data_IF_651874655849
#
_entry.id   IF_651874655849
#
_cell.length_a   1.000
_cell.length_b   1.000
_cell.length_c   1.000
_cell.angle_alpha   90.00
_cell.angle_beta   90.00
_cell.angle_gamma   90.00
#
_symmetry.space_group_name_H-M   'P 1'
#
loop_
_entity.id
_entity.type
_entity.pdbx_description
1 polymer ?
#
# COMPACT_ATOMS: atom_id res chain seq x y z
N UNK A 1 -2.54 14.06 8.08
CA UNK A 1 -1.85 13.11 7.43
C UNK A 1 -3.04 11.63 7.20
N UNK A 2 -3.67 11.12 6.31
CA UNK A 2 -4.24 9.87 6.14
C UNK A 2 -3.24 8.66 5.83
N UNK A 3 -3.56 7.76 6.33
CA UNK A 3 -2.91 6.29 5.35
C UNK A 3 -3.62 5.20 5.20
N UNK A 4 -3.97 5.06 3.80
CA UNK A 4 -4.57 4.20 3.13
C UNK A 4 -3.54 2.67 2.53
N UNK A 5 -4.02 1.55 2.26
CA UNK A 5 -3.93 -0.07 1.83
C UNK A 5 -4.77 -0.08 0.99
N UNK A 6 -4.03 -0.63 -0.50
CA UNK A 6 -4.33 -0.85 -1.64
C UNK A 6 -4.09 -2.13 -1.88
N UNK A 7 -4.85 -3.06 -2.14
CA UNK A 7 -4.70 -4.71 -2.30
C UNK A 7 -5.52 -5.75 -2.14
N UNK A 8 -5.10 -7.31 -2.08
CA UNK A 8 -6.30 -8.25 -2.09
C UNK A 8 -6.90 -7.68 -0.81
N UNK A 9 -8.26 -8.83 -0.79
CA UNK A 9 -9.10 -8.51 0.57
C UNK A 9 -8.22 -9.06 1.85
N UNK A 10 -7.32 -9.99 2.08
CA UNK A 10 -6.80 -9.92 3.01
C UNK A 10 -5.46 -9.38 3.51
N UNK A 11 -5.07 -9.11 2.69
CA UNK A 11 -3.97 -7.71 3.18
C UNK A 11 -4.93 -6.76 3.71
N UNK A 12 -5.92 -6.07 2.61
CA UNK A 12 -6.67 -4.72 3.28
C UNK A 12 -6.99 -5.22 4.87
N UNK A 13 -7.89 -6.28 5.23
CA UNK A 13 -8.45 -6.44 5.92
C UNK A 13 -7.65 -6.71 7.18
N UNK A 14 -6.47 -7.33 7.05
CA UNK A 14 -5.63 -7.37 8.13
C UNK A 14 -5.06 -5.84 8.73
N UNK A 15 -4.99 -4.83 7.94
CA UNK A 15 -4.67 -3.52 8.71
C UNK A 15 -5.96 -2.75 8.64
N UNK A 16 -7.37 -3.36 8.60
CA UNK A 16 -8.22 -2.36 9.10
C UNK A 16 -8.84 -3.20 10.42
N UNK A 17 -8.09 -4.36 11.03
CA UNK A 17 -8.01 -4.65 12.41
C UNK A 17 -7.09 -4.01 12.81
N UNK A 18 -6.30 -3.11 12.42
CA UNK A 18 -4.99 -2.39 13.17
C UNK A 18 -5.97 -1.11 12.92
N UNK A 19 -7.05 -0.69 12.81
CA UNK A 19 -7.34 1.01 11.97
C UNK A 19 -7.06 1.55 10.95
N UNK A 20 -6.15 0.74 10.19
CA UNK A 20 -6.15 1.49 9.39
C UNK A 20 -6.97 1.41 7.81
N UNK A 21 -7.63 2.05 7.13
CA UNK A 21 -8.65 1.98 6.07
C UNK A 21 -8.12 1.49 4.95
N UNK A 22 -8.71 0.89 3.78
CA UNK A 22 -8.38 0.74 2.76
C UNK A 22 -9.14 0.29 1.87
N UNK A 23 -8.64 0.22 0.24
CA UNK A 23 -9.40 -0.33 -0.96
C UNK A 23 -8.89 -1.71 -1.23
N UNK A 24 -9.73 -2.31 -1.08
CA UNK A 24 -9.37 -3.71 -2.03
C UNK A 24 -9.88 -3.83 -3.55
N UNK A 25 -8.29 -4.41 -4.01
CA UNK A 25 -8.35 -4.54 -5.45
C UNK A 25 -7.94 -5.74 -6.30
N UNK A 26 -8.43 -6.58 -7.14
CA UNK A 26 -8.19 -8.37 -7.29
C UNK A 26 -6.73 -7.89 -8.55
N UNK A 27 -6.69 -6.38 -9.26
CA UNK A 27 -5.75 -6.81 -10.34
C UNK A 27 -4.73 -5.21 -10.16
N UNK A 28 -3.51 -5.58 -10.23
CA UNK A 28 -2.63 -5.02 -10.89
C UNK A 28 -3.48 -2.88 -11.53
N UNK A 29 -4.13 -3.68 -12.62
CA UNK A 29 -4.49 -2.21 -13.11
C UNK A 29 -5.35 -1.11 -12.12
N UNK A 30 -6.45 -1.87 -11.61
CA UNK A 30 -7.26 -1.55 -10.33
C UNK A 30 -6.11 -0.94 -9.29
N UNK A 31 -5.62 -1.84 -8.96
CA UNK A 31 -4.31 -0.99 -7.76
C UNK A 31 -3.80 0.60 -8.15
N UNK A 32 -3.35 0.24 -9.57
CA UNK A 32 -3.12 1.64 -9.99
C UNK A 32 -3.67 2.69 -10.28
N UNK A 33 -4.96 2.47 -10.66
CA UNK A 33 -6.03 3.33 -10.92
C UNK A 33 -6.39 3.56 -8.99
N UNK A 34 -6.43 2.96 -8.09
CA UNK A 34 -6.53 3.58 -7.14
C UNK A 34 -5.61 4.12 -6.29
N UNK A 35 -4.47 4.37 -6.65
CA UNK A 35 -3.40 4.64 -5.97
C UNK A 35 -3.56 6.25 -6.64
N UNK A 36 -3.30 5.95 -8.05
CA UNK A 36 -3.99 7.29 -9.01
C UNK A 36 -4.97 8.19 -8.31
N UNK A 37 -6.05 7.67 -7.37
CA UNK A 37 -7.05 8.80 -6.94
C UNK A 37 -6.68 8.84 -5.87
N UNK A 38 -5.86 8.14 -4.80
CA UNK A 38 -5.29 8.55 -3.64
C UNK A 38 -4.21 9.66 -3.56
N UNK A 39 -3.36 9.55 -4.60
CA UNK A 39 -2.48 10.68 -4.49
C UNK A 39 -3.26 11.82 -5.15
N UNK A 40 -4.22 11.73 -5.91
CA UNK A 40 -4.75 13.25 -6.05
C UNK A 40 -5.10 13.99 -4.63
N UNK A 41 -5.27 13.11 -3.88
CA UNK A 41 -5.96 13.56 -2.32
C UNK A 41 -4.69 14.01 -1.48
N UNK A 42 -4.37 15.62 -1.39
CA UNK A 42 -3.32 16.44 -0.57
C UNK A 42 -3.32 15.71 0.99
N UNK A 43 -4.13 15.07 1.16
CA UNK A 43 -4.13 14.76 3.06
C UNK A 43 -3.69 13.42 3.05
N UNK A 44 -3.41 12.29 1.78
CA UNK A 44 -3.15 11.60 1.78
C UNK A 44 -1.97 11.41 1.82
N UNK A 45 -0.89 10.87 2.38
CA UNK A 45 0.35 10.93 3.17
C UNK A 45 0.94 9.09 2.80
N UNK A 46 0.23 8.87 2.99
CA UNK A 46 1.16 7.31 2.31
C UNK A 46 0.53 6.62 2.23
N UNK A 47 0.63 5.23 1.18
CA UNK A 47 -0.35 3.97 0.57
C UNK A 47 0.67 2.84 1.00
N UNK A 48 -0.01 2.22 1.41
CA UNK A 48 0.91 0.80 1.84
C UNK A 48 -0.35 -0.38 0.23
N UNK A 49 0.93 -0.56 -0.18
CA UNK A 49 0.31 -1.62 -1.55
C UNK A 49 0.46 -3.08 -0.94
N UNK A 50 0.02 -3.91 -1.82
CA UNK A 50 0.50 -5.52 -1.55
C UNK A 50 1.47 -5.90 -2.45
N UNK A 51 2.37 -6.34 -2.40
CA UNK A 51 3.62 -6.70 -3.23
C UNK A 51 3.44 -7.37 -4.79
N UNK A 52 2.18 -8.38 -4.31
CA UNK A 52 1.77 -9.44 -5.74
C UNK A 52 0.79 -8.56 -6.45
N UNK A 53 0.49 -7.10 -6.05
CA UNK A 53 -0.23 -6.10 -7.11
C UNK A 53 0.91 -5.27 -8.06
N UNK A 54 2.24 -5.12 -7.69
CA UNK A 54 3.07 -3.95 -7.20
C UNK A 54 4.47 -4.13 -8.85
N UNK A 55 4.11 -5.43 -9.11
CA UNK A 55 5.37 -6.52 -9.84
C UNK A 55 5.39 -5.41 -11.24
N UNK A 56 3.81 -5.87 -12.01
CA UNK A 56 3.43 -5.32 -12.95
C UNK A 56 3.10 -4.41 -13.38
N UNK A 57 3.29 -3.08 -12.39
CA UNK A 57 2.75 -1.93 -12.47
C UNK A 57 4.09 -0.63 -11.75
N UNK A 58 4.92 -1.40 -11.63
CA UNK A 58 6.42 -0.72 -10.84
C UNK A 58 6.99 0.42 -11.33
N UNK A 59 6.83 0.39 -12.92
CA UNK A 59 7.27 1.70 -13.54
C UNK A 59 6.56 2.73 -13.23
N UNK A 60 4.96 2.67 -13.51
CA UNK A 60 3.77 3.24 -12.91
C UNK A 60 4.07 4.03 -11.89
N UNK A 61 4.76 3.28 -10.46
CA UNK A 61 4.59 3.45 -9.43
C UNK A 61 5.74 4.25 -8.84
N UNK A 62 6.69 4.17 -9.56
CA UNK A 62 8.28 4.99 -9.47
C UNK A 62 8.05 6.25 -10.42
N UNK A 63 6.97 6.43 -11.31
CA UNK A 63 6.56 7.63 -11.59
C UNK A 63 5.45 8.78 -10.74
N UNK A 64 4.61 7.91 -10.15
CA UNK A 64 4.16 8.14 -8.90
C UNK A 64 4.65 8.65 -7.87
N UNK A 65 5.77 8.05 -7.41
CA UNK A 65 6.42 8.26 -6.32
C UNK A 65 7.67 9.36 -6.80
N UNK A 66 7.87 10.03 -7.82
CA UNK A 66 8.35 11.23 -8.42
C UNK A 66 8.10 12.09 -8.46
N UNK A 67 6.40 12.31 -8.47
CA UNK A 67 5.76 13.43 -9.43
C UNK A 67 5.20 13.51 -8.48
N UNK A 68 4.50 13.01 -6.76
CA UNK A 68 3.54 13.50 -6.11
C UNK A 68 4.02 13.35 -4.37
N UNK A 69 3.39 13.84 -3.94
CA UNK A 69 4.38 14.00 -2.35
C UNK A 69 3.96 12.75 -1.72
N UNK A 70 2.69 12.07 -1.87
CA UNK A 70 2.69 10.31 -0.98
C UNK A 70 3.61 9.70 -1.82
N UNK A 71 3.72 8.76 -0.11
CA UNK A 71 4.64 7.76 -0.34
C UNK A 71 3.65 6.69 -0.23
N UNK A 72 4.08 5.89 -1.05
CA UNK A 72 3.84 4.80 -1.67
C UNK A 72 5.02 3.26 -1.73
N UNK A 73 4.67 2.49 -0.47
CA UNK A 73 5.58 1.34 -0.12
C UNK A 73 4.95 0.13 -0.43
N UNK A 74 5.64 -0.82 -1.00
CA UNK A 74 4.86 -1.98 -1.60
C UNK A 74 5.13 -3.01 -0.21
N UNK A 75 4.71 -3.60 0.40
CA UNK A 75 4.17 -4.63 1.48
C UNK A 75 4.26 -5.74 1.39
N UNK A 76 4.83 -7.18 2.04
CA UNK A 76 4.72 -8.28 1.56
C UNK A 76 3.21 -8.94 1.91
N UNK A 77 2.39 -9.87 0.83
CA UNK A 77 1.11 -9.98 0.96
C UNK A 77 1.17 -10.72 1.99
N UNK A 78 -0.08 -10.80 2.32
CA UNK A 78 -0.68 -12.18 3.49
C UNK A 78 -0.43 -13.49 3.04
N UNK A 79 -0.12 -14.51 3.83
CA UNK A 79 0.09 -15.93 3.19
C UNK A 79 1.51 -16.05 2.63
N UNK A 80 2.74 -15.43 2.66
CA UNK A 80 3.50 -15.69 2.28
C UNK A 80 4.32 -16.08 3.51
N UNK A 81 5.25 -16.29 2.93
CA UNK A 81 5.88 -17.61 4.91
C UNK A 81 6.73 -16.06 5.62
N UNK A 82 6.40 -15.12 5.08
CA UNK A 82 6.68 -13.75 5.58
C UNK A 82 6.12 -13.61 7.19
N UNK A 83 6.08 -13.73 8.04
CA UNK A 83 5.13 -13.51 8.89
C UNK A 83 4.41 -12.23 9.54
N UNK A 84 3.35 -12.22 10.38
CA UNK A 84 3.10 -11.03 11.09
C UNK A 84 3.90 -10.11 11.30
N UNK A 85 5.05 -10.79 12.12
CA UNK A 85 6.23 -9.51 12.72
C UNK A 85 6.83 -8.63 11.71
N UNK A 86 6.86 -9.36 10.40
CA UNK A 86 7.54 -9.01 9.14
C UNK A 86 6.97 -7.28 9.40
N UNK A 87 5.47 -7.87 9.20
CA UNK A 87 4.67 -6.35 8.89
C UNK A 87 5.19 -5.03 9.85
N UNK A 88 4.70 -6.07 11.09
CA UNK A 88 5.11 -4.96 12.47
C UNK A 88 7.05 -4.02 12.00
N UNK A 89 7.32 -4.84 12.07
CA UNK A 89 9.14 -4.69 11.89
C UNK A 89 9.09 -3.29 10.37
N UNK A 90 8.65 -3.59 9.41
CA UNK A 90 8.59 -2.76 8.17
C UNK A 90 7.63 -1.33 8.26
N UNK A 91 6.54 -1.63 9.15
CA UNK A 91 6.14 -0.18 9.81
C UNK A 91 6.83 0.50 10.20
N UNK A 92 7.40 -0.07 11.40
CA UNK A 92 8.26 0.71 12.53
C UNK A 92 8.85 1.64 11.73
N UNK A 93 10.19 0.69 10.73
CA UNK A 93 10.69 1.61 9.90
C UNK A 93 10.20 2.66 8.53
N UNK A 94 8.90 3.08 7.87
CA UNK A 94 8.24 2.71 7.45
C UNK A 94 8.00 4.31 8.32
N UNK A 95 7.36 4.10 9.24
CA UNK A 95 6.78 5.37 10.19
C UNK A 95 7.97 6.16 11.37
N UNK A 96 9.35 5.21 11.09
CA UNK A 96 10.53 6.02 11.87
C UNK A 96 10.30 5.91 13.13
N UNK A 97 9.39 5.20 14.00
CA UNK A 97 9.18 4.58 15.15
C UNK A 97 10.11 3.57 15.54
#
# INVERSE_FOLDING_TARGET
MKIFTVGSKSFVTSFQLAGVPGIISDTPKKTLDEIKKLTADSEVGLILVSDDMTESISDELTTLRTSKSTLVFALPSVGSEKSEVDYRLMLKKILGV
#
